data_IF_566773828363
#
_entry.id   IF_566773828363
#
_cell.length_a   1.000
_cell.length_b   1.000
_cell.length_c   1.000
_cell.angle_alpha   90.00
_cell.angle_beta   90.00
_cell.angle_gamma   90.00
#
_symmetry.space_group_name_H-M   'P 1'
#
loop_
_entity.id
_entity.type
_entity.pdbx_description
1 polymer ?
#
# COMPACT_ATOMS: atom_id res chain seq x y z
N UNK A 1 8.60 0.41 14.97
CA UNK A 1 8.85 -0.58 13.97
C UNK A 1 8.30 -0.35 12.76
N UNK A 2 9.29 -1.07 11.70
CA UNK A 2 9.16 -1.00 10.48
C UNK A 2 8.00 -1.84 10.23
N UNK A 3 7.14 -1.32 9.62
CA UNK A 3 5.87 -2.43 8.31
C UNK A 3 6.32 -2.69 7.25
N UNK A 4 6.55 -3.64 7.25
CA UNK A 4 7.50 -4.02 5.51
C UNK A 4 6.47 -4.52 4.62
N UNK A 5 6.45 -4.54 3.31
CA UNK A 5 5.76 -4.72 2.36
C UNK A 5 6.33 -5.11 1.24
N UNK A 6 5.56 -5.95 0.24
CA UNK A 6 6.27 -6.18 -0.88
C UNK A 6 5.41 -5.34 -2.53
N UNK A 7 5.64 -4.89 -3.03
CA UNK A 7 4.66 -4.11 -4.66
C UNK A 7 5.30 -5.11 -5.84
N UNK A 8 4.18 -5.62 -6.33
CA UNK A 8 4.11 -6.46 -7.33
C UNK A 8 3.21 -6.40 -8.37
N UNK A 9 3.82 -6.51 -9.40
CA UNK A 9 3.15 -6.83 -10.96
C UNK A 9 3.27 -8.05 -11.52
N UNK A 10 1.77 -8.37 -11.66
CA UNK A 10 1.42 -9.38 -12.76
C UNK A 10 1.71 -9.07 -14.03
N UNK A 11 2.61 -9.39 -14.62
CA UNK A 11 2.66 -9.78 -16.19
C UNK A 11 1.80 -10.53 -16.92
N UNK A 12 1.54 -9.73 -18.05
CA UNK A 12 0.83 -10.68 -19.20
C UNK A 12 1.19 -12.23 -19.48
N UNK A 13 1.96 -12.46 -19.28
CA UNK A 13 3.02 -13.80 -19.68
C UNK A 13 2.39 -14.66 -18.03
N UNK A 14 1.83 -14.00 -17.28
CA UNK A 14 1.71 -14.94 -15.85
C UNK A 14 3.00 -14.92 -14.31
N UNK A 15 3.69 -14.12 -15.02
CA UNK A 15 5.14 -14.15 -14.41
C UNK A 15 4.97 -12.87 -13.18
N UNK A 16 5.22 -12.68 -12.09
CA UNK A 16 5.28 -11.76 -11.50
C UNK A 16 6.72 -11.02 -10.89
N UNK A 17 7.09 -9.34 -11.41
CA UNK A 17 8.23 -8.91 -10.61
C UNK A 17 7.52 -8.12 -9.57
N UNK A 18 8.81 -8.40 -8.25
CA UNK A 18 8.45 -7.07 -6.87
C UNK A 18 9.56 -6.74 -6.64
N UNK A 19 9.08 -5.89 -6.23
CA UNK A 19 10.30 -4.86 -5.20
C UNK A 19 10.04 -4.95 -3.65
N UNK A 20 10.80 -4.76 -2.26
CA UNK A 20 10.77 -5.21 -1.34
C UNK A 20 10.40 -2.99 -1.13
N UNK A 21 9.61 -3.21 -0.13
CA UNK A 21 9.58 -1.50 1.33
C UNK A 21 9.87 -1.84 2.49
N UNK A 22 10.82 -1.47 2.79
CA UNK A 22 10.62 -1.63 4.70
C UNK A 22 10.00 -0.96 4.87
N UNK A 23 9.28 0.33 5.10
CA UNK A 23 8.95 1.16 5.82
C UNK A 23 7.75 1.45 5.57
N UNK A 24 6.53 1.97 6.31
CA UNK A 24 5.12 2.11 5.99
C UNK A 24 4.07 1.35 5.28
N UNK A 25 4.49 0.07 5.34
CA UNK A 25 3.97 -0.91 4.16
C UNK A 25 2.30 -1.28 4.67
N UNK A 26 1.99 -0.36 5.33
CA UNK A 26 0.59 -0.37 5.67
C UNK A 26 -0.52 0.45 4.85
N UNK A 27 -2.00 0.08 4.43
CA UNK A 27 -2.72 0.84 3.65
C UNK A 27 -2.42 2.02 3.65
N UNK A 28 -2.23 2.82 4.85
CA UNK A 28 -2.96 4.01 4.88
C UNK A 28 -0.93 4.88 4.40
N UNK A 29 -0.39 4.24 4.30
CA UNK A 29 1.23 4.25 4.01
C UNK A 29 1.48 4.13 2.64
N UNK A 30 2.25 2.82 2.07
CA UNK A 30 2.65 2.49 0.69
C UNK A 30 1.18 2.36 -0.10
N UNK A 31 -0.13 1.62 0.78
CA UNK A 31 -1.09 1.38 0.00
C UNK A 31 -1.58 2.57 -0.96
N UNK A 32 -1.76 4.06 -0.07
CA UNK A 32 -2.22 5.43 -0.37
C UNK A 32 -1.42 5.74 -1.31
N UNK A 33 0.29 5.66 -1.28
CA UNK A 33 1.04 6.26 -2.01
C UNK A 33 0.97 5.26 -3.21
N UNK A 34 0.84 4.30 -3.47
CA UNK A 34 0.27 3.30 -4.80
C UNK A 34 -0.73 4.08 -5.40
N UNK A 35 -1.97 3.98 -4.39
CA UNK A 35 -3.35 4.84 -5.15
C UNK A 35 -3.06 5.86 -6.09
N UNK A 36 -2.46 6.88 -5.04
CA UNK A 36 -2.20 7.86 -5.68
C UNK A 36 -1.01 8.60 -6.60
N UNK A 37 -0.23 8.07 -6.53
CA UNK A 37 0.92 8.04 -7.59
C UNK A 37 1.45 6.97 -8.46
N UNK A 38 1.23 5.88 -8.22
CA UNK A 38 1.36 4.82 -8.97
C UNK A 38 0.21 3.88 -10.34
N UNK A 39 -0.79 4.41 -10.03
CA UNK A 39 -2.49 4.12 -10.14
C UNK A 39 -3.27 3.81 -12.09
N UNK A 40 -1.58 3.50 -12.31
CA UNK A 40 -1.37 3.21 -13.72
C UNK A 40 -0.54 2.04 -14.64
N UNK A 41 -0.78 1.31 -15.10
CA UNK A 41 -0.25 -0.18 -15.68
C UNK A 41 1.78 0.54 -15.70
N UNK A 42 1.96 1.06 -16.64
CA UNK A 42 3.38 2.31 -16.77
C UNK A 42 3.61 1.92 -15.18
N UNK A 43 2.93 2.98 -14.19
CA UNK A 43 3.91 3.18 -13.22
C UNK A 43 3.81 2.61 -12.30
N UNK A 44 2.73 1.60 -12.14
CA UNK A 44 2.80 -0.12 -11.47
C UNK A 44 4.04 -0.98 -11.71
N UNK A 45 3.84 -1.06 -12.94
CA UNK A 45 5.05 -1.60 -13.61
C UNK A 45 6.53 -1.22 -12.89
N UNK A 46 6.93 0.60 -13.21
CA UNK A 46 7.89 1.02 -12.54
C UNK A 46 8.19 0.59 -11.29
N UNK A 47 7.06 0.56 -10.51
CA UNK A 47 7.41 0.89 -9.20
C UNK A 47 7.92 -0.69 -8.26
N UNK A 48 7.31 -1.53 -9.17
CA UNK A 48 7.59 -3.06 -8.82
C UNK A 48 8.74 -3.70 -9.44
N UNK A 49 9.25 -2.69 -10.20
CA UNK A 49 10.82 -3.45 -10.73
C UNK A 49 11.92 -2.77 -10.41
N UNK A 50 11.91 -1.70 -9.52
CA UNK A 50 13.36 -0.62 -8.20
C UNK A 50 13.71 -1.91 -7.36
N UNK A 51 13.44 -2.71 -7.54
CA UNK A 51 14.35 -3.79 -6.04
C UNK A 51 13.84 -3.50 -4.65
N UNK A 52 14.40 -2.68 -4.03
CA UNK A 52 14.30 -2.38 -2.58
C UNK A 52 14.24 -1.12 -2.69
N UNK A 53 13.29 -0.25 -1.44
CA UNK A 53 12.93 1.13 -1.15
C UNK A 53 12.97 0.99 0.20
N UNK A 54 13.77 2.30 0.88
CA UNK A 54 13.69 1.88 2.44
C UNK A 54 12.23 2.91 2.79
N UNK A 55 11.87 3.82 1.89
CA UNK A 55 10.57 4.11 1.54
C UNK A 55 9.69 4.31 0.15
N UNK A 56 8.24 4.38 0.39
CA UNK A 56 7.97 4.94 -0.83
C UNK A 56 7.63 5.87 -0.88
N UNK A 57 7.35 6.96 -2.11
CA UNK A 57 7.09 8.21 -2.19
C UNK A 57 6.74 8.33 -3.54
N UNK A 58 6.32 9.79 -3.90
CA UNK A 58 5.53 9.91 -5.36
C UNK A 58 6.03 10.18 -6.58
N UNK A 59 7.49 10.40 -6.35
CA UNK A 59 8.53 10.09 -7.05
C UNK A 59 9.67 8.91 -6.47
N UNK A 60 9.41 8.17 -7.74
CA UNK A 60 10.28 6.83 -8.11
C UNK A 60 11.94 6.95 -7.59
N UNK A 61 12.36 8.12 -8.61
CA UNK A 61 14.04 8.59 -8.39
C UNK A 61 13.63 8.88 -7.19
N UNK A 62 12.92 9.75 -6.24
CA UNK A 62 13.54 10.13 -4.80
C UNK A 62 13.39 8.92 -4.08
N UNK A 63 12.76 8.08 -4.19
CA UNK A 63 12.55 6.45 -3.69
C UNK A 63 13.85 5.83 -3.70
N UNK A 64 14.31 5.72 -5.14
CA UNK A 64 15.56 4.69 -5.15
C UNK A 64 16.97 5.54 -4.80
N UNK A 65 16.46 7.07 -4.49
CA UNK A 65 18.23 7.36 -4.20
C UNK A 65 18.05 7.56 -2.57
N UNK A 66 16.85 7.45 -2.05
CA UNK A 66 17.35 7.07 -0.79
C UNK A 66 17.42 5.79 0.03
N UNK A 67 17.00 4.55 -1.03
CA UNK A 67 17.87 3.56 -1.14
C UNK A 67 19.21 2.70 -0.54
N UNK A 68 19.42 2.76 0.38
CA UNK A 68 20.64 2.09 1.15
C UNK A 68 20.90 0.94 0.02
N UNK A 69 20.35 -0.06 0.21
CA UNK A 69 20.39 -1.61 -0.31
C UNK A 69 20.11 -1.58 -2.15
N UNK A 70 21.25 -2.17 -1.98
CA UNK A 70 20.75 -2.88 -3.73
C UNK A 70 19.94 -3.74 -4.40
N UNK A 71 19.18 -4.50 -3.56
CA UNK A 71 18.34 -5.66 -3.72
C UNK A 71 18.04 -5.67 -5.00
N UNK A 72 18.17 -7.32 -5.73
CA UNK A 72 17.40 -7.43 -7.13
C UNK A 72 16.27 -7.47 -6.98
N UNK A 73 15.59 -7.16 -7.99
CA UNK A 73 14.09 -7.73 -7.87
C UNK A 73 13.91 -8.96 -8.27
N UNK A 74 12.64 -9.21 -7.22
CA UNK A 74 12.36 -10.71 -7.66
C UNK A 74 11.23 -11.15 -8.33
N UNK A 75 11.58 -12.17 -8.72
CA UNK A 75 10.48 -12.61 -10.02
C UNK A 75 9.96 -13.98 -9.43
N UNK A 76 8.81 -14.17 -9.96
CA UNK A 76 8.42 -15.84 -9.78
C UNK A 76 7.58 -16.01 -10.78
N UNK A 77 7.82 -17.02 -11.56
CA UNK A 77 7.00 -17.50 -12.28
C UNK A 77 5.69 -17.74 -12.50
N UNK A 78 4.96 -17.87 -11.17
CA UNK A 78 3.04 -17.97 -11.16
C UNK A 78 3.28 -17.09 -9.67
N UNK A 79 1.33 -17.19 -9.85
CA UNK A 79 0.85 -16.25 -9.12
C UNK A 79 0.92 -17.59 -7.50
N UNK A 80 0.93 -18.76 -7.90
CA UNK A 80 1.41 -19.95 -6.57
C UNK A 80 2.20 -19.35 -6.04
N UNK A 81 3.93 -19.82 -6.54
CA UNK A 81 5.48 -18.92 -5.49
C UNK A 81 4.95 -17.67 -5.37
N UNK A 82 4.20 -16.62 -6.02
CA UNK A 82 4.29 -15.39 -5.21
C UNK A 82 3.74 -15.48 -3.97
N UNK A 83 2.52 -16.10 -4.21
CA UNK A 83 1.65 -16.41 -2.53
C UNK A 83 2.66 -17.00 -1.68
N UNK A 84 3.59 -18.38 -2.00
CA UNK A 84 4.04 -19.02 -1.61
C UNK A 84 5.34 -18.61 -0.79
N UNK A 85 5.70 -17.34 -1.03
CA UNK A 85 6.94 -16.55 -1.13
C UNK A 85 6.35 -15.47 0.17
N UNK A 86 5.61 -15.01 -0.02
CA UNK A 86 4.43 -14.36 1.06
C UNK A 86 4.25 -15.01 2.46
N UNK A 87 4.13 -16.07 2.40
CA UNK A 87 3.50 -16.67 3.65
C UNK A 87 5.07 -17.60 4.10
N UNK A 88 6.05 -17.67 3.02
CA UNK A 88 7.37 -17.86 3.90
C UNK A 88 8.00 -17.19 4.63
N UNK A 89 7.73 -15.79 4.28
CA UNK A 89 8.59 -14.55 4.58
C UNK A 89 7.97 -13.74 5.54
N UNK A 90 8.23 -14.01 7.14
CA UNK A 90 7.75 -13.51 8.35
C UNK A 90 7.91 -12.37 8.42
N UNK A 91 8.71 -11.58 8.10
CA UNK A 91 9.08 -10.46 7.72
C UNK A 91 7.94 -9.51 7.13
N UNK A 92 7.56 -9.72 5.69
CA UNK A 92 6.76 -9.16 5.30
C UNK A 92 4.88 -8.73 6.10
N UNK A 93 4.72 -7.85 6.37
CA UNK A 93 3.24 -7.32 6.75
C UNK A 93 2.12 -7.09 6.00
N UNK A 94 2.51 -6.71 4.55
CA UNK A 94 1.79 -6.99 3.43
C UNK A 94 2.07 -6.73 2.16
N UNK A 95 1.14 -7.39 0.65
CA UNK A 95 1.30 -7.76 -0.39
C UNK A 95 0.74 -6.59 -1.18
N UNK A 96 1.33 -5.87 -2.04
CA UNK A 96 0.35 -5.17 -2.87
C UNK A 96 0.73 -5.85 -4.63
N UNK A 97 -0.66 -6.20 -4.96
CA UNK A 97 -0.37 -6.74 -6.79
C UNK A 97 -1.25 -5.61 -7.31
N UNK A 98 -0.28 -5.15 -8.40
CA UNK A 98 -1.09 -4.57 -9.87
C UNK A 98 -1.45 -5.89 -10.88
N UNK A 99 -2.93 -6.11 -10.72
CA UNK A 99 -3.55 -6.92 -11.58
C UNK A 99 -5.33 -6.21 -12.27
N UNK A 100 -5.19 -6.57 -13.85
CA UNK A 100 -6.57 -6.33 -14.16
C UNK A 100 -6.56 -4.54 -14.36
N UNK A 101 -5.48 -3.42 -14.04
CA UNK A 101 -5.54 -2.55 -13.49
C UNK A 101 -5.58 -2.04 -12.58
N UNK A 102 -5.36 -2.66 -11.52
CA UNK A 102 -6.03 -2.22 -10.38
C UNK A 102 -4.82 -2.53 -8.88
N UNK A 103 -5.09 -1.79 -7.96
CA UNK A 103 -4.39 -2.25 -7.14
C UNK A 103 -5.08 -3.35 -6.33
N UNK A 104 -4.32 -4.22 -5.62
CA UNK A 104 -4.62 -5.93 -4.68
C UNK A 104 -4.25 -6.08 -3.40
N UNK A 105 -4.92 -5.55 -2.71
CA UNK A 105 -3.49 -6.07 -1.11
C UNK A 105 -4.17 -7.40 -0.29
N UNK A 106 -3.08 -8.04 0.04
CA UNK A 106 -2.83 -8.67 1.36
C UNK A 106 -2.32 -8.58 2.56
N UNK A 107 -2.27 -9.09 3.82
CA UNK A 107 -1.76 -8.96 4.85
C UNK A 107 -1.60 -9.86 5.42
N UNK A 108 -0.85 -9.98 6.60
CA UNK A 108 -0.76 -11.04 7.63
C UNK A 108 -2.42 -10.74 8.65
N UNK A 109 -2.68 -12.08 8.30
CA UNK A 109 -4.03 -11.80 9.66
C UNK A 109 -3.45 -12.86 11.13
N UNK A 110 -3.91 -12.25 12.21
CA UNK A 110 -3.13 -12.75 13.46
C UNK A 110 -4.92 -13.22 14.12
N UNK A 111 -5.21 -14.73 13.42
CA UNK A 111 -6.26 -15.05 14.16
C UNK A 111 -5.93 -16.38 15.08
N UNK A 112 -6.25 -15.88 16.48
CA UNK A 112 -5.80 -16.78 17.57
C UNK A 112 -4.56 -17.44 17.59
N UNK A 113 -4.60 -18.41 17.48
CA UNK A 113 -2.58 -19.04 18.01
C UNK A 113 -1.71 -19.17 16.50
N UNK A 114 -2.48 -18.91 15.20
CA UNK A 114 -2.22 -19.02 13.82
C UNK A 114 -1.89 -17.49 13.47
N UNK A 115 -1.13 -17.37 12.44
CA UNK A 115 -0.80 -16.06 11.45
C UNK A 115 -0.76 -16.86 10.12
N UNK A 116 -1.96 -16.07 9.59
CA UNK A 116 -1.98 -16.79 7.85
C UNK A 116 -2.22 -15.48 6.52
N UNK A 117 -1.91 -15.73 5.57
CA UNK A 117 -2.04 -14.61 5.21
C UNK A 117 -3.25 -14.61 4.24
N UNK A 118 -3.88 -13.65 4.88
CA UNK A 118 -5.37 -13.61 3.74
C UNK A 118 -5.27 -13.36 2.36
N UNK A 119 -6.24 -13.29 1.48
CA UNK A 119 -6.19 -13.75 0.27
C UNK A 119 -6.48 -12.15 -0.25
N UNK A 120 -5.90 -12.04 -1.82
CA UNK A 120 -5.85 -10.78 -2.06
C UNK A 120 -7.05 -10.00 -2.46
N UNK A 121 -7.63 -8.71 -1.89
CA UNK A 121 -8.61 -7.91 -2.14
C UNK A 121 -8.55 -6.80 -2.52
N UNK A 122 -9.31 -5.98 -3.23
CA UNK A 122 -8.89 -4.71 -4.00
C UNK A 122 -8.40 -3.47 -2.75
N UNK A 123 -7.79 -3.07 -2.90
CA UNK A 123 -6.84 -1.87 -2.32
C UNK A 123 -7.74 -1.14 -2.11
N UNK A 124 -8.70 -0.53 -2.84
CA UNK A 124 -9.68 1.16 -2.53
C UNK A 124 -10.22 0.03 -1.31
N UNK A 125 -10.79 -0.81 -1.43
CA UNK A 125 -11.85 -1.24 -0.51
C UNK A 125 -11.32 -1.42 0.81
N UNK A 126 -10.06 -1.84 0.86
CA UNK A 126 -9.36 -2.13 2.45
C UNK A 126 -8.29 -0.72 2.46
N UNK A 127 -8.32 0.10 1.95
CA UNK A 127 -7.84 1.46 2.06
C UNK A 127 -8.71 2.29 2.76
N UNK A 128 -10.03 2.58 2.30
CA UNK A 128 -11.20 3.10 3.06
C UNK A 128 -11.45 2.70 4.55
N UNK A 129 -11.67 1.28 4.53
CA UNK A 129 -12.05 0.43 5.57
C UNK A 129 -10.57 0.95 7.08
N UNK A 130 -9.49 0.47 6.60
CA UNK A 130 -8.75 1.14 7.49
C UNK A 130 -8.23 2.33 7.77
N UNK A 131 -8.26 3.13 6.45
CA UNK A 131 -8.10 4.49 6.71
C UNK A 131 -9.50 5.47 7.22
N UNK A 132 -10.44 5.05 7.35
CA UNK A 132 -11.70 5.44 8.60
C UNK A 132 -11.02 4.98 9.66
N UNK A 133 -10.34 3.79 9.83
CA UNK A 133 -9.69 3.40 11.88
C UNK A 133 -8.64 4.46 12.15
N UNK A 134 -7.89 4.41 11.12
CA UNK A 134 -6.73 5.58 11.50
C UNK A 134 -7.25 6.52 11.76
N UNK A 135 -8.20 7.98 10.62
CA UNK A 135 -8.76 8.46 11.08
C UNK A 135 -9.14 8.74 12.37
N UNK A 136 -9.76 7.95 12.84
CA UNK A 136 -10.80 7.64 14.75
C UNK A 136 -9.36 7.47 15.38
N UNK A 137 -8.56 7.08 15.50
CA UNK A 137 -7.31 6.89 16.11
C UNK A 137 -6.40 8.50 16.11
N UNK A 138 -6.40 8.70 15.18
CA UNK A 138 -5.91 10.22 15.46
C UNK A 138 -7.03 11.55 16.11
N UNK A 139 -8.15 11.29 15.73
CA UNK A 139 -8.97 12.06 16.21
C UNK A 139 -8.85 11.80 18.07
N UNK A 140 -9.00 10.56 18.13
CA UNK A 140 -8.87 10.04 20.11
C UNK A 140 -7.18 10.69 20.32
N UNK A 141 -6.20 10.35 19.72
CA UNK A 141 -5.15 10.85 20.06
C UNK A 141 -5.07 12.52 20.09
N UNK A 142 -5.90 13.48 19.10
CA UNK A 142 -6.04 14.51 19.29
C UNK A 142 -6.71 15.01 20.41
N UNK A 143 -8.08 14.57 21.24
CA UNK A 143 -8.14 14.99 22.38
C UNK A 143 -7.70 14.57 23.59
N UNK A 144 -7.06 13.29 23.57
CA UNK A 144 -6.05 13.44 24.71
C UNK A 144 -4.78 14.06 24.92
N UNK A 145 -4.48 14.97 23.83
CA UNK A 145 -3.17 15.48 23.77
C UNK A 145 -3.01 16.97 24.67
N UNK A 146 -5.03 17.06 24.79
CA UNK A 146 -4.88 18.17 26.27
C UNK A 146 -4.55 19.61 25.45
N UNK A 147 -4.03 19.74 24.61
CA UNK A 147 -3.37 21.37 24.37
C UNK A 147 -5.02 22.23 23.27
N UNK A 148 -4.82 23.06 24.14
CA UNK A 148 -5.55 24.58 23.32
C UNK A 148 -5.15 24.35 21.98
N UNK A 149 -6.62 24.12 21.08
CA UNK A 149 -6.28 24.78 19.60
C UNK A 149 -6.43 23.07 18.98
N UNK A 150 -5.92 23.20 17.21
CA UNK A 150 -6.03 22.21 16.85
C UNK A 150 -4.13 21.64 16.56
N UNK A 151 -4.55 20.27 16.76
CA UNK A 151 -3.09 19.47 17.11
C UNK A 151 -2.64 18.75 15.22
N UNK A 152 -1.95 18.41 15.05
CA UNK A 152 -1.04 17.65 14.09
C UNK A 152 -2.01 16.32 14.01
N UNK A 153 -2.38 15.76 14.98
CA UNK A 153 -3.30 14.36 14.59
C UNK A 153 -4.74 15.05 14.28
N UNK A 154 -5.44 16.22 14.24
CA UNK A 154 -6.22 16.59 13.30
C UNK A 154 -5.98 16.98 12.15
N UNK A 155 -5.33 17.78 11.89
CA UNK A 155 -4.70 18.12 10.54
C UNK A 155 -4.77 16.85 9.67
N UNK A 156 -3.77 15.62 10.11
CA UNK A 156 -3.37 14.33 9.33
C UNK A 156 -4.76 13.76 9.30
N UNK A 157 -5.61 13.35 10.30
CA UNK A 157 -7.02 12.94 10.11
C UNK A 157 -7.92 13.95 9.14
N UNK A 158 -8.29 15.09 9.48
CA UNK A 158 -8.69 15.79 7.74
C UNK A 158 -8.40 15.56 6.48
N UNK A 159 -7.26 15.84 6.54
CA UNK A 159 -6.19 15.45 4.73
C UNK A 159 -6.74 13.75 4.61
N UNK A 160 -6.74 12.94 5.70
CA UNK A 160 -6.50 11.42 5.40
C UNK A 160 -8.26 11.38 4.54
N UNK A 161 -9.25 11.81 5.64
CA UNK A 161 -10.53 11.89 5.26
C UNK A 161 -11.07 12.21 3.88
N UNK A 162 -10.37 13.58 3.38
CA UNK A 162 -10.46 13.68 2.07
C UNK A 162 -10.11 12.87 0.62
N UNK A 163 -8.69 12.41 1.16
CA UNK A 163 -8.48 11.12 0.19
C UNK A 163 -9.43 9.70 0.33
N UNK A 164 -9.57 9.10 1.51
CA UNK A 164 -10.70 8.58 1.80
C UNK A 164 -11.96 8.50 1.48
N UNK A 165 -12.38 9.84 0.96
CA UNK A 165 -13.96 10.20 0.55
C UNK A 165 -13.44 10.08 -0.91
N UNK A 166 -12.19 10.64 -1.42
CA UNK A 166 -12.32 10.65 -3.04
C UNK A 166 -11.79 9.16 -3.25
N UNK A 167 -11.28 8.12 -2.60
CA UNK A 167 -11.01 6.76 -3.00
C UNK A 167 -12.35 5.87 -2.82
N UNK A 168 -13.15 6.31 -2.12
CA UNK A 168 -14.61 6.03 -1.81
C UNK A 168 -15.26 6.03 -3.11
N UNK A 169 -15.37 7.29 -3.59
CA UNK A 169 -16.27 7.44 -4.70
C UNK A 169 -15.86 6.69 -6.02
N UNK A 170 -14.50 7.24 -6.14
CA UNK A 170 -13.56 6.31 -7.17
C UNK A 170 -14.20 4.72 -7.11
N UNK A 171 -14.23 3.95 -5.36
CA UNK A 171 -15.06 2.38 -5.32
C UNK A 171 -16.17 2.47 -5.64
N UNK A 172 -17.05 3.27 -5.86
CA UNK A 172 -18.82 3.17 -5.90
C UNK A 172 -18.21 3.54 -7.46
N UNK A 173 -17.65 3.79 -7.83
CA UNK A 173 -17.63 4.21 -9.71
C UNK A 173 -18.67 6.07 -9.45
N UNK A 174 -18.65 6.79 -8.96
CA UNK A 174 -19.38 8.12 -8.83
C UNK A 174 -18.01 9.09 -9.63
N UNK A 175 -16.54 8.56 -9.69
CA UNK A 175 -15.59 8.98 -10.54
C UNK A 175 -14.77 8.23 -10.90
N UNK A 176 -14.35 8.38 -12.70
CA UNK A 176 -13.73 8.29 -13.30
C UNK A 176 -12.31 7.87 -12.74
N UNK A 177 -11.68 7.20 -13.40
CA UNK A 177 -10.17 6.77 -13.56
C UNK A 177 -9.23 8.27 -13.88
N UNK A 178 -9.72 8.88 -14.79
CA UNK A 178 -9.13 10.57 -15.38
C UNK A 178 -9.33 11.11 -14.39
N UNK A 179 -9.97 11.53 -13.80
CA UNK A 179 -10.36 12.35 -12.55
C UNK A 179 -9.29 12.00 -11.17
N UNK A 180 -9.01 11.03 -11.06
CA UNK A 180 -7.93 10.63 -10.02
C UNK A 180 -6.39 11.51 -10.22
N UNK A 181 -6.17 11.49 -10.97
CA UNK A 181 -4.94 11.74 -11.89
C UNK A 181 -4.51 13.13 -11.67
N UNK A 182 -5.63 13.97 -11.08
CA UNK A 182 -5.78 15.48 -11.53
C UNK A 182 -5.43 15.97 -9.67
#
# INVERSE_FOLDING_TARGET
>A
MSTNSVVAYLRSDGAIVSSYVHYDGYETGVGMTLLEHYNSDERALAVSVGGYYSSLSEDLNESLEKSVHTEEVEMFDSMTEFEEYLMENSHLEFGYLWTGGKWMVSSWSRIGVGAAWNGFSWLVTSFVREGRKTVERFRDRARDDNREGRTEYDEYADELEVTIDKWHRYGMGEIATEAMAA
#
